data_IF_400802869789
#
_entry.id   IF_400802869789
#
_cell.length_a   1.000
_cell.length_b   1.000
_cell.length_c   1.000
_cell.angle_alpha   90.00
_cell.angle_beta   90.00
_cell.angle_gamma   90.00
#
_symmetry.space_group_name_H-M   'P 1'
#
loop_
_entity.id
_entity.type
_entity.pdbx_description
1 polymer ?
#
# COMPACT_ATOMS: atom_id res chain seq x y z
N UNK A 1 31.09 24.17 20.13
CA UNK A 1 30.23 24.18 18.80
C UNK A 1 30.33 22.42 18.96
N UNK A 2 30.80 21.80 18.81
CA UNK A 2 30.49 20.35 18.51
C UNK A 2 29.53 19.15 19.13
N UNK A 3 28.83 20.04 20.17
CA UNK A 3 27.83 19.37 20.77
C UNK A 3 26.48 19.91 20.33
N UNK A 4 26.08 20.95 19.48
CA UNK A 4 25.32 21.66 19.23
C UNK A 4 24.57 20.90 18.11
N UNK A 5 25.78 20.43 17.10
CA UNK A 5 26.20 19.99 15.52
C UNK A 5 25.42 18.34 15.77
N UNK A 6 25.44 18.06 17.29
CA UNK A 6 25.60 16.54 17.27
C UNK A 6 23.77 15.94 17.40
N UNK A 7 23.74 17.00 18.17
CA UNK A 7 21.93 17.47 19.02
C UNK A 7 20.98 17.54 17.48
N UNK A 8 21.37 18.92 16.25
CA UNK A 8 20.74 18.18 15.41
C UNK A 8 20.66 17.66 14.43
N UNK A 9 21.91 16.84 13.91
CA UNK A 9 21.77 16.08 13.84
C UNK A 9 20.79 14.41 14.02
N UNK A 10 20.71 14.21 15.42
CA UNK A 10 19.84 13.13 15.84
C UNK A 10 18.57 13.36 15.45
N UNK A 11 18.39 15.14 16.00
CA UNK A 11 17.06 15.25 15.46
C UNK A 11 16.26 14.71 14.00
N UNK A 12 17.18 15.21 13.04
CA UNK A 12 17.03 14.78 11.29
C UNK A 12 16.62 13.43 11.40
N UNK A 13 17.88 12.38 12.34
CA UNK A 13 17.53 11.32 11.97
C UNK A 13 16.61 10.35 12.36
N UNK A 14 15.57 11.13 13.88
CA UNK A 14 14.53 10.58 14.20
C UNK A 14 13.29 10.85 13.33
N UNK A 15 13.59 12.02 12.79
CA UNK A 15 12.52 12.35 12.02
C UNK A 15 12.17 11.58 10.88
N UNK A 16 13.69 11.49 10.17
CA UNK A 16 13.58 10.00 9.24
C UNK A 16 13.40 8.58 9.32
N UNK A 17 13.80 8.46 10.53
CA UNK A 17 13.35 7.31 10.99
C UNK A 17 11.60 6.89 11.71
N UNK A 18 10.49 8.35 12.08
CA UNK A 18 9.56 7.81 12.80
C UNK A 18 8.98 8.33 11.08
N UNK A 19 9.71 9.12 9.60
CA UNK A 19 8.59 9.06 8.83
C UNK A 19 8.84 7.84 7.84
N UNK A 20 9.54 6.75 8.03
CA UNK A 20 10.26 5.57 7.26
C UNK A 20 8.77 4.95 8.22
N UNK A 21 9.23 4.69 9.97
CA UNK A 21 7.82 3.94 10.32
C UNK A 21 6.32 4.06 10.30
N UNK A 22 5.84 5.28 10.08
CA UNK A 22 4.67 5.38 9.28
C UNK A 22 4.70 4.92 8.02
N UNK A 23 5.25 5.06 7.05
CA UNK A 23 5.39 5.03 5.71
C UNK A 23 5.29 3.10 6.10
N UNK A 24 5.64 2.47 6.52
CA UNK A 24 5.55 0.85 6.91
C UNK A 24 4.35 0.52 7.57
N UNK A 25 3.87 1.23 8.73
CA UNK A 25 2.23 1.26 9.38
C UNK A 25 1.22 1.55 8.10
N UNK A 26 1.34 2.38 7.53
CA UNK A 26 0.31 2.57 5.69
C UNK A 26 0.47 1.55 5.37
N UNK A 27 1.58 1.12 4.54
CA UNK A 27 1.51 -0.29 3.75
C UNK A 27 1.31 -1.41 4.45
N UNK A 28 1.73 -1.80 5.22
CA UNK A 28 0.93 -2.84 6.20
C UNK A 28 -0.73 -2.93 6.24
N UNK A 29 -1.00 -1.38 6.60
CA UNK A 29 -2.69 -1.35 6.25
C UNK A 29 -3.31 -1.64 5.13
N UNK A 30 -2.34 -1.29 4.36
CA UNK A 30 -3.03 -1.39 2.61
C UNK A 30 -3.14 -2.92 2.40
N UNK A 31 -1.67 -3.69 3.02
CA UNK A 31 -1.82 -5.43 3.08
C UNK A 31 -3.03 -5.95 3.35
N UNK A 32 -3.33 -5.58 4.87
CA UNK A 32 -4.43 -5.64 5.55
C UNK A 32 -5.82 -5.55 4.62
N UNK A 33 -6.00 -4.38 4.39
CA UNK A 33 -7.09 -4.07 3.36
C UNK A 33 -7.22 -4.23 2.20
N UNK A 34 -6.33 -4.71 1.69
CA UNK A 34 -6.02 -6.10 -0.20
C UNK A 34 -6.60 -7.19 0.55
N UNK A 35 -6.17 -7.83 1.51
CA UNK A 35 -6.54 -9.27 2.00
C UNK A 35 -7.95 -9.24 1.87
N UNK A 36 -8.61 -7.94 2.95
CA UNK A 36 -9.76 -7.99 2.78
C UNK A 36 -10.53 -7.79 1.69
N UNK A 37 -10.12 -7.02 0.25
CA UNK A 37 -11.15 -7.09 -0.81
C UNK A 37 -10.99 -8.39 -1.54
N UNK A 38 -9.37 -9.08 -1.50
CA UNK A 38 -9.45 -10.46 -2.15
C UNK A 38 -10.25 -11.12 -1.59
N UNK A 39 -10.49 -11.53 0.02
CA UNK A 39 -11.27 -12.39 0.65
C UNK A 39 -13.15 -11.92 -0.14
N UNK A 40 -12.92 -10.86 0.09
CA UNK A 40 -14.45 -10.24 -0.45
C UNK A 40 -15.32 -10.55 -1.96
N UNK A 41 -13.97 -10.68 -3.13
CA UNK A 41 -14.30 -11.10 -4.53
C UNK A 41 -13.99 -12.55 -4.30
N UNK A 42 -13.12 -13.50 -3.79
CA UNK A 42 -13.24 -14.89 -3.98
C UNK A 42 -14.19 -15.03 -3.22
N UNK A 43 -15.02 -14.99 -1.63
CA UNK A 43 -16.12 -15.35 -1.46
C UNK A 43 -17.17 -15.45 -1.47
N UNK A 44 -17.39 -13.96 -1.84
CA UNK A 44 -18.81 -13.88 -1.97
C UNK A 44 -19.04 -13.07 -3.36
N UNK A 45 -18.56 -12.47 -4.57
CA UNK A 45 -18.75 -12.70 -5.74
C UNK A 45 -18.31 -13.97 -7.06
N UNK A 46 -17.57 -14.95 -6.24
CA UNK A 46 -17.39 -16.51 -7.55
C UNK A 46 -19.10 -16.82 -7.89
N UNK A 47 -20.09 -16.74 -6.96
CA UNK A 47 -20.93 -17.18 -6.90
C UNK A 47 -22.24 -15.98 -7.63
N UNK A 48 -21.80 -15.00 -7.70
CA UNK A 48 -22.86 -14.00 -8.14
C UNK A 48 -22.45 -13.20 -9.84
N UNK A 49 -21.16 -13.21 -9.78
CA UNK A 49 -20.29 -12.86 -11.15
C UNK A 49 -20.65 -13.44 -12.25
N UNK A 50 -21.25 -12.88 -12.97
CA UNK A 50 -22.27 -12.98 -14.53
C UNK A 50 -20.98 -12.82 -15.46
N UNK A 51 -21.16 -13.64 -16.75
CA UNK A 51 -20.03 -14.01 -17.45
C UNK A 51 -19.69 -12.41 -18.24
N UNK A 52 -20.35 -10.96 -18.05
CA UNK A 52 -20.37 -9.83 -18.42
C UNK A 52 -18.92 -9.82 -17.62
N UNK A 53 -19.22 -9.63 -16.41
CA UNK A 53 -18.47 -9.03 -15.14
C UNK A 53 -16.77 -10.70 -14.75
N UNK A 54 -16.85 -11.49 -15.68
CA UNK A 54 -15.83 -12.05 -15.49
C UNK A 54 -14.43 -11.53 -15.26
N UNK A 55 -13.97 -11.00 -16.53
CA UNK A 55 -12.89 -10.77 -16.76
C UNK A 55 -12.67 -9.32 -16.70
N UNK A 56 -13.40 -8.37 -15.98
CA UNK A 56 -13.23 -7.09 -15.22
C UNK A 56 -12.78 -7.70 -13.94
N UNK A 57 -13.19 -8.82 -13.25
CA UNK A 57 -13.44 -9.01 -12.25
C UNK A 57 -11.54 -9.65 -11.70
N UNK A 58 -11.42 -10.66 -12.96
CA UNK A 58 -10.02 -11.32 -13.04
C UNK A 58 -9.23 -10.30 -13.46
N UNK A 59 -8.67 -9.20 -13.54
CA UNK A 59 -8.07 -8.28 -13.72
C UNK A 59 -7.70 -7.22 -12.45
N UNK A 60 -9.21 -7.14 -11.61
CA UNK A 60 -8.92 -6.98 -10.47
C UNK A 60 -8.33 -8.15 -9.26
N UNK A 61 -7.97 -8.51 -9.63
CA UNK A 61 -7.57 -9.55 -8.95
C UNK A 61 -6.17 -9.78 -9.03
N UNK A 62 -5.92 -9.77 -10.21
CA UNK A 62 -4.35 -10.37 -11.28
C UNK A 62 -3.28 -9.05 -10.57
N UNK A 63 -4.23 -7.40 -10.81
CA UNK A 63 -3.96 -6.22 -9.59
C UNK A 63 -3.21 -6.54 -8.23
N UNK A 64 -4.88 -7.00 -7.74
CA UNK A 64 -4.82 -7.08 -6.16
C UNK A 64 -3.13 -7.65 -5.81
N UNK A 65 -3.38 -9.16 -6.42
CA UNK A 65 -2.08 -10.02 -6.11
C UNK A 65 -0.53 -9.38 -6.74
N UNK A 66 -0.41 -8.84 -7.69
CA UNK A 66 1.07 -8.01 -7.89
C UNK A 66 1.01 -6.98 -6.77
N UNK A 67 -0.16 -6.15 -6.44
CA UNK A 67 -0.45 -5.34 -5.71
C UNK A 67 0.55 -5.59 -4.21
N UNK A 68 0.23 -6.53 -3.60
CA UNK A 68 0.35 -7.42 -2.70
C UNK A 68 2.01 -7.48 -2.57
N UNK A 69 2.74 -7.88 -3.50
CA UNK A 69 4.18 -8.44 -3.61
C UNK A 69 4.96 -7.15 -3.81
N UNK A 70 4.40 -6.25 -4.86
CA UNK A 70 5.37 -4.51 -4.42
C UNK A 70 4.95 -3.91 -2.90
N UNK A 71 3.63 -4.57 -2.04
CA UNK A 71 3.89 -3.81 -1.00
C UNK A 71 4.87 -4.61 0.27
N UNK A 72 4.95 -5.83 -0.14
CA UNK A 72 5.85 -7.05 0.32
C UNK A 72 7.55 -6.34 0.16
N UNK A 73 7.62 -6.19 -0.83
CA UNK A 73 8.93 -5.92 -1.37
C UNK A 73 9.69 -3.94 -0.44
N UNK A 74 8.10 -3.75 -0.83
CA UNK A 74 8.67 -2.01 0.06
C UNK A 74 8.14 -1.78 1.16
N UNK A 75 7.59 -3.05 2.26
CA UNK A 75 8.34 -3.36 3.19
C UNK A 75 9.42 -3.35 3.49
N UNK A 76 10.19 -4.36 2.75
CA UNK A 76 11.25 -4.92 3.49
C UNK A 76 12.04 -3.42 2.74
N UNK A 77 12.14 -3.03 2.23
CA UNK A 77 13.23 -1.52 1.63
C UNK A 77 12.94 -0.39 2.59
N UNK A 78 11.81 -0.25 3.27
CA UNK A 78 11.77 0.72 4.75
C UNK A 78 12.34 0.30 5.25
N UNK A 79 12.26 -0.71 5.68
CA UNK A 79 12.97 -1.93 6.93
C UNK A 79 14.69 -1.83 6.83
N UNK A 80 14.90 -2.08 5.55
CA UNK A 80 16.69 -1.61 5.35
C UNK A 80 16.76 -0.23 5.74
N UNK A 81 16.17 0.75 5.32
CA UNK A 81 16.25 2.12 5.18
C UNK A 81 15.90 2.64 6.79
N UNK A 82 15.28 1.90 7.54
CA UNK A 82 15.30 1.74 8.95
C UNK A 82 16.79 1.62 10.00
N UNK A 83 16.82 0.73 8.98
CA UNK A 83 17.78 -0.29 9.71
C UNK A 83 19.79 0.55 9.37
N UNK A 84 19.11 1.15 7.98
CA UNK A 84 20.43 2.13 7.62
C UNK A 84 20.90 3.52 8.64
N UNK A 85 19.28 3.94 9.10
CA UNK A 85 18.89 5.10 9.85
C UNK A 85 19.62 5.24 11.01
N UNK A 86 19.41 3.80 12.01
CA UNK A 86 19.55 3.43 13.30
C UNK A 86 21.04 3.24 13.55
N UNK A 87 21.97 2.21 12.41
CA UNK A 87 23.31 1.98 12.49
C UNK A 87 24.19 3.23 12.64
N UNK A 88 23.80 4.03 11.69
CA UNK A 88 24.48 5.59 11.69
C UNK A 88 24.31 6.90 11.94
N UNK A 89 23.44 6.72 13.51
CA UNK A 89 22.84 7.90 13.66
C UNK A 89 24.26 8.68 14.75
N UNK A 90 25.16 8.07 14.86
CA UNK A 90 26.51 8.86 14.83
C UNK A 90 27.95 9.48 13.91
N UNK A 91 27.49 8.99 12.59
CA UNK A 91 27.95 9.47 11.96
C UNK A 91 27.78 10.95 11.66
N UNK A 92 28.73 12.03 11.98
CA UNK A 92 28.70 13.00 11.26
C UNK A 92 29.45 13.25 10.01
N UNK A 93 28.67 12.79 8.76
CA UNK A 93 29.38 12.38 7.32
C UNK A 93 28.33 13.17 6.64
N UNK A 94 28.89 14.44 5.70
CA UNK A 94 27.59 15.09 5.05
C UNK A 94 27.60 14.31 4.06
N UNK A 95 28.30 13.50 3.13
CA UNK A 95 27.84 12.46 2.34
C UNK A 95 27.33 11.51 2.40
N UNK A 96 27.23 10.92 3.71
CA UNK A 96 25.93 9.91 4.52
C UNK A 96 24.99 10.61 4.40
N UNK A 97 24.84 11.73 4.78
CA UNK A 97 23.46 12.39 4.98
C UNK A 97 23.24 12.37 3.89
N UNK A 98 23.49 13.31 2.34
CA UNK A 98 23.12 13.31 1.10
C UNK A 98 22.72 11.61 0.88
N UNK A 99 23.56 11.00 1.18
CA UNK A 99 23.12 9.52 0.58
C UNK A 99 21.39 9.29 1.56
N UNK A 100 21.38 9.38 2.40
CA UNK A 100 20.23 8.84 3.50
C UNK A 100 18.94 9.85 2.63
N UNK A 101 19.08 10.86 2.75
CA UNK A 101 17.76 12.16 2.42
C UNK A 101 17.80 11.87 0.50
N UNK A 102 18.51 11.15 0.08
CA UNK A 102 18.31 11.15 -0.87
C UNK A 102 17.40 9.40 -1.38
N UNK A 103 17.65 8.70 -0.25
CA UNK A 103 17.06 7.43 -0.37
C UNK A 103 15.77 7.49 0.06
N UNK A 104 16.04 8.33 1.11
CA UNK A 104 14.57 8.66 1.88
C UNK A 104 13.19 9.54 0.97
N UNK A 105 13.94 10.30 -0.55
CA UNK A 105 13.05 10.71 -1.24
C UNK A 105 12.46 9.62 -2.44
N UNK A 106 13.37 8.68 -2.72
CA UNK A 106 13.09 7.91 -3.16
C UNK A 106 12.04 6.85 -2.90
N UNK A 107 12.25 6.65 -1.64
CA UNK A 107 10.83 5.86 -1.27
C UNK A 107 9.93 6.20 -0.72
N UNK A 108 9.95 7.92 -0.26
CA UNK A 108 9.00 8.20 -0.69
C UNK A 108 7.68 7.84 -1.32
N UNK A 109 8.60 8.29 -2.68
CA UNK A 109 8.15 8.37 -3.55
C UNK A 109 7.49 7.34 -4.29
N UNK A 110 7.83 6.14 -3.79
CA UNK A 110 7.57 4.65 -3.71
C UNK A 110 6.34 4.29 -3.20
N UNK A 111 6.12 4.79 -1.61
CA UNK A 111 5.05 4.92 -0.71
C UNK A 111 3.76 5.47 -1.37
N UNK A 112 4.10 6.66 -1.89
CA UNK A 112 3.21 7.86 -2.44
C UNK A 112 2.68 6.75 -3.83
N UNK A 113 3.40 6.47 -4.68
CA UNK A 113 2.44 5.64 -6.09
C UNK A 113 2.07 4.64 -5.58
N UNK A 114 2.73 3.44 -4.51
CA UNK A 114 1.93 2.35 -4.14
C UNK A 114 0.41 2.72 -3.47
N UNK A 115 0.15 4.07 -2.88
CA UNK A 115 -1.05 4.33 -2.07
C UNK A 115 -1.82 4.54 -2.97
N UNK A 116 -1.41 5.41 -4.67
CA UNK A 116 -2.52 5.67 -5.37
C UNK A 116 -2.42 4.43 -6.20
N UNK A 117 -1.87 3.89 -6.61
CA UNK A 117 -2.43 2.34 -7.34
C UNK A 117 -3.23 1.82 -6.05
N UNK A 118 -2.90 1.57 -5.45
CA UNK A 118 -4.03 0.83 -3.95
C UNK A 118 -5.27 1.23 -4.24
N UNK A 119 -5.54 2.49 -4.13
CA UNK A 119 -6.65 3.84 -3.98
C UNK A 119 -7.42 3.53 -5.48
N UNK A 120 -6.33 3.44 -6.03
CA UNK A 120 -7.28 2.87 -7.76
C UNK A 120 -8.12 1.85 -7.91
N UNK A 121 -7.29 0.80 -7.33
CA UNK A 121 -7.64 -0.61 -7.57
C UNK A 121 -8.82 -0.72 -6.47
N UNK A 122 -8.93 -0.11 -5.50
CA UNK A 122 -10.05 0.07 -4.53
C UNK A 122 -11.01 0.59 -4.14
N UNK A 123 -10.96 1.82 -5.60
CA UNK A 123 -12.06 2.41 -6.76
C UNK A 123 -12.91 1.20 -7.22
N UNK A 124 -11.79 0.22 -8.17
CA UNK A 124 -12.40 -0.90 -8.96
C UNK A 124 -12.96 -1.30 -8.50
N UNK A 125 -12.48 -2.36 -7.68
CA UNK A 125 -13.12 -3.10 -6.44
C UNK A 125 -14.52 -3.09 -6.07
N UNK A 126 -14.78 -1.36 -5.33
CA UNK A 126 -16.19 -0.98 -5.27
C UNK A 126 -17.01 -0.47 -6.16
N UNK A 127 -16.78 -0.13 -7.69
CA UNK A 127 -17.39 -0.27 -8.51
C UNK A 127 -18.02 -1.59 -9.29
N UNK A 128 -16.91 -2.70 -9.57
CA UNK A 128 -17.18 -4.15 -9.80
C UNK A 128 -18.81 -4.84 -8.46
N UNK A 129 -18.07 -4.36 -7.32
CA UNK A 129 -19.19 -4.60 -6.19
C UNK A 129 -20.55 -4.58 -6.58
N UNK A 130 -20.39 -2.74 -6.71
CA UNK A 130 -22.25 -1.93 -6.96
C UNK A 130 -22.56 -2.69 -8.39
N UNK A 131 -22.26 -2.92 -9.28
CA UNK A 131 -22.98 -3.74 -10.14
C UNK A 131 -23.03 -4.55 -10.24
N UNK A 132 -22.61 -6.09 -9.44
CA UNK A 132 -22.69 -7.00 -9.12
C UNK A 132 -24.09 -7.33 -8.00
N UNK A 133 -23.84 -6.52 -7.28
CA UNK A 133 -24.85 -6.60 -6.04
C UNK A 133 -26.46 -5.53 -6.77
N UNK A 134 -26.18 -5.24 -7.94
CA UNK A 134 -27.31 -3.97 -8.59
C UNK A 134 -28.18 -5.44 -9.00
N UNK A 135 -27.01 -6.37 -10.16
CA UNK A 135 -27.78 -6.97 -10.92
C UNK A 135 -28.64 -7.97 -10.14
N UNK A 136 -27.91 -8.44 -8.94
CA UNK A 136 -28.52 -10.00 -7.99
C UNK A 136 -29.56 -9.01 -7.33
N UNK A 137 -29.86 -7.71 -7.35
CA UNK A 137 -31.25 -7.08 -6.40
C UNK A 137 -32.27 -7.54 -8.14
N UNK A 138 -31.81 -7.20 -8.68
CA UNK A 138 -32.98 -6.64 -10.15
C UNK A 138 -33.17 -8.27 -10.21
N UNK A 139 -32.43 -9.35 -10.44
CA UNK A 139 -32.34 -10.58 -10.56
C UNK A 139 -33.39 -11.19 -9.17
N UNK A 140 -33.27 -10.85 -8.64
CA UNK A 140 -34.36 -11.28 -7.05
C UNK A 140 -35.52 -10.87 -6.89
N UNK A 141 -36.13 -9.17 -7.78
CA UNK A 141 -36.97 -8.73 -8.12
C UNK A 141 -38.28 -9.55 -9.07
N UNK A 142 -37.48 -9.81 -10.34
CA UNK A 142 -37.65 -10.58 -11.49
C UNK A 142 -38.38 -12.10 -11.15
N UNK A 143 -37.31 -12.57 -9.82
CA UNK A 143 -37.90 -13.90 -9.55
C UNK A 143 -39.00 -13.83 -8.49
N UNK A 144 -39.20 -12.61 -8.04
CA UNK A 144 -40.30 -12.78 -7.29
C UNK A 144 -42.02 -12.76 -7.48
N UNK A 145 -41.87 -12.15 -8.67
CA UNK A 145 -43.00 -11.54 -9.33
C UNK A 145 -43.52 -13.04 -10.00
N UNK A 146 -42.66 -13.93 -10.40
CA UNK A 146 -43.65 -14.89 -11.02
C UNK A 146 -43.60 -16.33 -9.90
#
# INVERSE_FOLDING_TARGET
MDFVRNTESLEVYSQYYIEAENWKSDIEFYIIEHKFMSTLINKYFTFLISEEYLDETQDIVLRLSKLENIGKDLIKDVEDFMHGVKTNLTKDDQMFYKRLNSEKEKLGRRVEAFSHIFKHIKTDVFKITEKILGNEKVKKLISAVH
#
